data_IF_669798821998
#
_entry.id   IF_669798821998
#
_cell.length_a   1.000
_cell.length_b   1.000
_cell.length_c   1.000
_cell.angle_alpha   90.00
_cell.angle_beta   90.00
_cell.angle_gamma   90.00
#
_symmetry.space_group_name_H-M   'P 1'
#
loop_
_entity.id
_entity.type
_entity.pdbx_description
1 polymer ?
#
# COMPACT_ATOMS: atom_id res chain seq x y z
N UNK A 1 57.79 10.94 44.02
CA UNK A 1 56.58 11.62 42.89
C UNK A 1 55.68 10.22 42.16
N UNK A 2 54.70 9.59 42.57
CA UNK A 2 53.80 8.94 41.55
C UNK A 2 52.80 9.75 41.00
N UNK A 3 53.56 9.35 39.58
CA UNK A 3 52.05 10.18 38.42
C UNK A 3 50.81 8.99 38.64
N UNK A 4 49.28 9.18 38.57
CA UNK A 4 48.52 8.99 38.39
C UNK A 4 48.20 9.17 36.88
N UNK A 5 48.05 7.92 36.08
CA UNK A 5 47.73 8.11 34.73
C UNK A 5 46.14 7.99 35.90
N UNK A 6 45.53 8.64 34.68
CA UNK A 6 43.56 8.53 34.69
C UNK A 6 43.61 8.11 33.30
N UNK A 7 43.33 6.87 33.05
CA UNK A 7 42.65 6.52 31.44
C UNK A 7 41.25 6.76 31.57
N UNK A 8 40.78 7.81 30.58
CA UNK A 8 39.07 8.03 30.55
C UNK A 8 38.82 7.24 29.68
N UNK A 9 37.62 6.28 29.68
CA UNK A 9 37.44 5.18 28.86
C UNK A 9 36.36 5.96 28.16
N UNK A 10 36.29 6.41 26.73
CA UNK A 10 35.26 6.94 26.06
C UNK A 10 34.18 5.79 25.79
N UNK A 11 33.22 6.00 25.88
CA UNK A 11 31.81 5.04 25.57
C UNK A 11 31.31 5.44 24.52
N UNK A 12 31.65 4.78 23.50
CA UNK A 12 30.97 5.12 22.09
C UNK A 12 29.27 4.83 22.25
N UNK A 13 28.16 5.24 22.47
CA UNK A 13 27.26 5.08 22.25
C UNK A 13 26.94 4.95 21.16
N UNK A 14 26.54 3.67 20.32
CA UNK A 14 26.27 3.56 18.86
C UNK A 14 24.48 3.07 18.84
N UNK A 15 24.15 4.95 18.77
CA UNK A 15 22.84 4.49 18.16
C UNK A 15 22.28 3.90 16.89
N UNK A 16 21.84 3.01 17.11
CA UNK A 16 21.60 1.84 16.09
C UNK A 16 20.10 2.75 15.80
N UNK A 17 20.60 3.32 14.41
CA UNK A 17 19.27 3.63 13.45
C UNK A 17 18.15 2.94 13.02
N UNK A 18 17.40 2.40 13.68
CA UNK A 18 15.79 1.38 13.53
C UNK A 18 15.72 1.74 11.98
N UNK A 19 16.30 1.68 11.00
CA UNK A 19 15.67 1.92 10.23
C UNK A 19 13.88 1.02 9.78
N UNK A 20 12.90 1.63 10.30
CA UNK A 20 11.25 1.07 10.11
C UNK A 20 11.26 1.81 8.10
N UNK A 21 11.92 0.11 8.16
CA UNK A 21 10.96 0.12 6.44
C UNK A 21 9.49 0.14 6.80
N UNK A 22 9.35 1.09 5.74
CA UNK A 22 7.96 1.85 4.91
C UNK A 22 7.27 0.81 4.95
N UNK A 23 6.53 -0.02 5.44
CA UNK A 23 5.58 -0.96 5.00
C UNK A 23 4.52 0.04 4.12
N UNK A 24 3.96 -0.83 3.04
CA UNK A 24 2.69 -0.46 2.56
C UNK A 24 1.70 0.06 3.47
N UNK A 25 -0.22 0.12 2.83
CA UNK A 25 -0.69 0.03 3.73
C UNK A 25 -0.70 -1.67 4.45
N UNK A 26 -0.45 -1.39 6.09
CA UNK A 26 -0.04 -2.10 6.95
C UNK A 26 -1.03 -3.41 6.72
N UNK A 27 -0.21 -4.53 7.33
CA UNK A 27 -1.04 -5.76 7.03
C UNK A 27 -2.73 -5.71 6.82
N UNK A 28 -2.73 -4.80 7.80
CA UNK A 28 -4.56 -4.80 7.84
C UNK A 28 -5.46 -3.93 6.82
N UNK A 29 -4.82 -3.07 5.93
CA UNK A 29 -5.13 -2.66 4.88
C UNK A 29 -5.31 -3.45 3.36
N UNK A 30 -4.06 -4.14 3.25
CA UNK A 30 -3.90 -5.24 2.49
C UNK A 30 -5.04 -6.26 2.86
N UNK A 31 -5.36 -6.58 3.57
CA UNK A 31 -6.23 -7.73 3.86
C UNK A 31 -7.99 -7.30 3.50
N UNK A 32 -8.00 -6.40 4.23
CA UNK A 32 -9.31 -5.64 3.89
C UNK A 32 -9.34 -5.44 2.07
N UNK A 33 -8.40 -4.94 1.66
CA UNK A 33 -8.49 -5.02 0.25
C UNK A 33 -8.76 -6.03 -0.48
N UNK A 34 -7.91 -7.24 -0.20
CA UNK A 34 -8.36 -8.49 -0.83
C UNK A 34 -9.74 -9.10 -0.66
N UNK A 35 -10.27 -8.79 0.82
CA UNK A 35 -11.48 -9.05 1.46
C UNK A 35 -12.48 -8.66 0.56
N UNK A 36 -12.61 -7.78 0.05
CA UNK A 36 -13.23 -6.64 -0.78
C UNK A 36 -13.54 -6.78 -1.74
N UNK A 37 -12.24 -7.57 -2.51
CA UNK A 37 -11.95 -7.80 -3.85
C UNK A 37 -13.04 -8.70 -4.32
N UNK A 38 -12.83 -10.09 -3.32
CA UNK A 38 -12.76 -11.51 -3.48
C UNK A 38 -14.45 -11.68 -2.88
N UNK A 39 -15.14 -10.62 -2.62
CA UNK A 39 -17.06 -10.45 -2.33
C UNK A 39 -17.22 -9.57 -3.59
N UNK A 40 -16.62 -9.43 -5.12
CA UNK A 40 -16.60 -8.95 -6.40
C UNK A 40 -16.10 -9.68 -7.51
N UNK A 41 -15.67 -11.03 -7.13
CA UNK A 41 -15.17 -11.53 -8.31
C UNK A 41 -16.54 -12.40 -8.89
N UNK A 42 -16.27 -12.89 -10.46
CA UNK A 42 -17.02 -13.51 -11.21
C UNK A 42 -16.71 -14.68 -10.72
N UNK A 43 -17.63 -15.42 -11.07
CA UNK A 43 -17.60 -16.79 -10.64
C UNK A 43 -16.35 -17.25 -11.70
N UNK A 44 -15.96 -17.19 -12.54
CA UNK A 44 -15.00 -17.77 -13.48
C UNK A 44 -13.61 -17.04 -12.83
N UNK A 45 -13.37 -15.57 -12.58
CA UNK A 45 -12.32 -15.41 -11.35
C UNK A 45 -11.87 -15.98 -10.54
N UNK A 46 -13.09 -15.52 -9.82
CA UNK A 46 -12.95 -17.01 -8.34
C UNK A 46 -12.48 -18.11 -8.57
N UNK A 47 -13.02 -18.86 -9.77
CA UNK A 47 -12.66 -20.22 -9.59
C UNK A 47 -10.71 -20.24 -10.33
N UNK A 48 -10.58 -19.22 -11.21
CA UNK A 48 -8.80 -19.20 -11.54
C UNK A 48 -8.37 -18.83 -10.26
N UNK A 49 -8.53 -17.97 -9.49
CA UNK A 49 -7.56 -17.24 -8.27
C UNK A 49 -7.67 -18.70 -7.63
N UNK A 50 -8.95 -19.68 -7.24
CA UNK A 50 -8.66 -21.02 -6.34
C UNK A 50 -8.06 -21.62 -6.80
N UNK A 51 -7.81 -21.69 -8.27
CA UNK A 51 -7.08 -22.54 -8.90
C UNK A 51 -5.74 -22.46 -8.89
N UNK A 52 -5.17 -21.47 -8.93
CA UNK A 52 -3.80 -20.53 -9.08
C UNK A 52 -3.36 -20.96 -7.04
N UNK A 53 -4.39 -20.44 -6.64
CA UNK A 53 -4.04 -20.58 -4.96
C UNK A 53 -3.77 -21.90 -4.45
N UNK A 54 -4.47 -23.11 -5.12
CA UNK A 54 -4.65 -24.28 -4.98
C UNK A 54 -3.00 -25.43 -4.69
N UNK A 55 -1.87 -24.69 -5.23
CA UNK A 55 -0.57 -25.22 -5.08
C UNK A 55 -0.20 -24.50 -3.77
N UNK A 56 -0.81 -23.86 -3.00
CA UNK A 56 -0.37 -23.26 -1.93
C UNK A 56 -1.84 -23.79 -0.33
N UNK A 57 -1.04 -24.94 0.11
CA UNK A 57 -2.49 -25.54 1.16
C UNK A 57 -2.92 -24.35 1.96
N UNK A 58 -4.14 -23.46 2.36
CA UNK A 58 -4.96 -23.16 2.48
C UNK A 58 -4.68 -21.59 2.54
N UNK A 59 -3.56 -20.96 1.29
CA UNK A 59 -3.83 -19.66 0.74
C UNK A 59 -5.38 -19.24 0.25
N UNK A 60 -5.61 -18.43 0.69
CA UNK A 60 -6.96 -17.17 0.38
C UNK A 60 -6.66 -15.99 -0.27
N UNK A 61 -7.21 -15.24 -0.94
CA UNK A 61 -6.84 -13.99 -1.35
C UNK A 61 -6.12 -12.66 -0.27
N UNK A 62 -6.60 -12.87 0.50
CA UNK A 62 -6.61 -12.37 1.95
C UNK A 62 -5.44 -12.54 2.41
N UNK A 63 -4.86 -13.33 2.36
CA UNK A 63 -3.69 -14.12 3.32
C UNK A 63 -2.35 -13.97 2.44
N UNK A 64 -2.75 -14.02 0.90
CA UNK A 64 -1.44 -13.94 0.03
C UNK A 64 -1.21 -12.06 -0.34
N UNK A 65 -2.14 -11.34 0.47
CA UNK A 65 -1.96 -9.98 -0.08
C UNK A 65 -0.81 -8.86 0.87
N UNK A 66 0.26 -9.66 1.57
CA UNK A 66 1.16 -9.03 2.28
C UNK A 66 2.48 -9.66 1.68
N UNK A 67 1.99 -10.57 0.66
CA UNK A 67 3.53 -11.57 0.65
C UNK A 67 4.38 -10.52 -0.10
N UNK A 68 3.90 -9.67 -0.99
CA UNK A 68 5.02 -9.06 -1.87
C UNK A 68 6.24 -7.81 -0.94
N UNK A 69 5.28 -7.55 0.21
CA UNK A 69 6.22 -7.22 1.73
C UNK A 69 7.34 -7.91 2.08
N UNK A 70 6.63 -9.02 2.48
CA UNK A 70 7.22 -10.07 2.81
C UNK A 70 8.41 -10.52 2.48
N UNK A 71 8.27 -10.73 0.81
CA UNK A 71 9.79 -11.01 0.21
C UNK A 71 9.93 -9.97 -0.81
N UNK A 72 9.82 -8.71 -0.14
CA UNK A 72 10.92 -7.68 -0.84
C UNK A 72 12.59 -7.35 -0.44
N UNK A 73 12.77 -6.89 -1.79
CA UNK A 73 14.41 -7.11 -1.55
C UNK A 73 14.77 -5.93 -2.86
N UNK A 74 16.03 -5.19 -2.75
CA UNK A 74 16.05 -4.15 -3.60
C UNK A 74 15.83 -3.89 -4.82
N UNK A 75 15.64 -5.26 -5.82
CA UNK A 75 15.09 -4.69 -7.10
C UNK A 75 13.07 -4.85 -7.03
N UNK A 76 12.62 -5.36 -6.23
CA UNK A 76 11.48 -5.44 -6.29
C UNK A 76 10.28 -3.82 -5.30
N UNK A 77 11.64 -3.38 -4.49
CA UNK A 77 11.49 -2.50 -3.39
C UNK A 77 10.64 -1.07 -3.94
N UNK A 78 11.03 -0.87 -5.57
CA UNK A 78 10.92 0.49 -5.95
C UNK A 78 9.35 0.21 -6.37
N UNK A 79 8.74 -1.43 -7.09
CA UNK A 79 7.45 -1.69 -7.24
C UNK A 79 6.18 -1.30 -6.40
N UNK A 80 6.92 -0.84 -4.96
CA UNK A 80 5.59 -0.06 -4.10
C UNK A 80 5.37 0.58 -4.17
N UNK A 81 5.66 1.37 -4.66
CA UNK A 81 5.24 2.79 -5.14
C UNK A 81 5.72 3.95 -6.33
N UNK A 82 4.94 5.01 -6.68
CA UNK A 82 5.19 6.07 -7.17
C UNK A 82 5.37 7.44 -6.59
N UNK A 83 6.63 8.50 -7.13
CA UNK A 83 6.44 9.20 -6.45
C UNK A 83 6.46 10.74 -7.04
N UNK A 84 5.45 11.63 -7.02
CA UNK A 84 5.50 12.59 -8.26
C UNK A 84 6.55 13.80 -7.42
N UNK A 85 6.51 14.63 -8.68
CA UNK A 85 7.24 16.21 -8.20
C UNK A 85 5.51 17.17 -7.46
N UNK A 86 6.37 17.75 -6.54
CA UNK A 86 5.19 18.04 -5.47
C UNK A 86 4.74 19.23 -6.36
N UNK A 87 3.36 19.38 -5.82
CA UNK A 87 1.98 19.89 -6.58
C UNK A 87 2.02 19.40 -8.42
N UNK A 88 2.35 18.64 -8.94
CA UNK A 88 2.25 17.96 -9.78
C UNK A 88 1.37 16.65 -9.45
N UNK A 89 0.11 16.20 -10.28
CA UNK A 89 -0.23 14.66 -9.81
C UNK A 89 -0.27 14.37 -11.39
N UNK A 90 0.24 14.69 -12.45
CA UNK A 90 -0.32 14.02 -13.69
C UNK A 90 1.41 13.14 -14.08
N UNK A 91 0.62 12.17 -13.93
CA UNK A 91 1.89 11.46 -14.43
C UNK A 91 2.57 11.45 -15.80
N UNK A 92 3.90 10.98 -15.49
CA UNK A 92 4.72 11.10 -16.81
C UNK A 92 5.63 9.45 -16.75
N UNK A 93 5.93 8.51 -17.25
CA UNK A 93 6.32 7.77 -17.51
C UNK A 93 7.83 7.78 -17.22
N UNK A 94 8.40 8.69 -18.14
CA UNK A 94 9.75 8.84 -17.77
C UNK A 94 10.07 9.23 -16.74
N UNK A 95 9.22 10.26 -16.52
CA UNK A 95 10.02 10.86 -14.76
C UNK A 95 9.46 10.10 -13.90
N UNK A 96 8.53 9.30 -13.43
CA UNK A 96 8.19 9.16 -12.66
C UNK A 96 8.63 7.18 -12.60
N UNK A 97 8.44 6.57 -13.51
CA UNK A 97 8.68 5.08 -13.58
C UNK A 97 9.41 4.92 -14.80
N UNK A 98 10.74 5.57 -14.69
CA UNK A 98 11.68 4.77 -15.46
C UNK A 98 11.81 3.55 -15.78
N UNK A 99 12.03 2.54 -16.85
CA UNK A 99 12.18 1.34 -17.61
C UNK A 99 11.02 1.03 -16.16
N UNK A 100 9.77 0.85 -16.18
CA UNK A 100 8.34 0.83 -15.64
C UNK A 100 8.92 0.31 -14.20
N UNK A 101 10.10 0.66 -14.00
CA UNK A 101 10.28 0.64 -12.29
C UNK A 101 9.54 1.25 -11.34
N UNK A 102 8.20 0.97 -10.57
CA UNK A 102 7.48 1.85 -9.89
C UNK A 102 6.70 1.12 -9.71
N UNK A 103 5.25 1.57 -9.00
CA UNK A 103 4.15 0.88 -8.51
C UNK A 103 2.65 0.27 -10.23
N UNK A 104 2.60 1.67 -11.19
CA UNK A 104 2.12 1.67 -12.15
C UNK A 104 2.46 0.67 -13.11
N UNK A 105 4.15 0.66 -13.06
CA UNK A 105 4.65 -0.25 -14.11
C UNK A 105 4.73 -1.48 -13.85
N UNK A 106 4.86 -2.23 -12.22
CA UNK A 106 5.05 -3.01 -11.59
C UNK A 106 3.20 -3.94 -12.06
N UNK A 107 2.15 -3.27 -11.71
CA UNK A 107 1.00 -3.54 -11.69
C UNK A 107 0.48 -3.97 -13.31
N UNK A 108 0.84 -2.79 -14.41
CA UNK A 108 0.80 -3.70 -15.77
C UNK A 108 1.65 -4.63 -16.37
N UNK A 109 2.98 -4.99 -15.50
CA UNK A 109 3.94 -6.13 -16.13
C UNK A 109 3.22 -7.49 -15.54
N UNK A 110 2.85 -7.36 -13.92
CA UNK A 110 2.38 -8.37 -13.30
C UNK A 110 0.93 -8.78 -13.78
N UNK A 111 -0.41 -7.77 -14.70
CA UNK A 111 -1.35 -8.41 -15.23
C UNK A 111 -0.80 -8.71 -16.59
N UNK A 112 -0.14 -8.59 -17.29
CA UNK A 112 0.54 -8.94 -18.88
C UNK A 112 0.62 -10.56 -18.78
N UNK A 113 1.41 -10.58 -17.41
CA UNK A 113 1.72 -12.09 -16.97
C UNK A 113 0.63 -12.80 -16.47
N UNK A 114 -0.36 -12.60 -15.62
CA UNK A 114 -1.20 -13.04 -15.39
C UNK A 114 -2.12 -13.55 -16.18
N UNK A 115 -2.39 -12.72 -16.92
CA UNK A 115 -3.20 -12.93 -18.55
C UNK A 115 -2.78 -14.11 -19.37
N UNK A 116 -1.70 -14.43 -19.28
CA UNK A 116 -0.71 -15.46 -20.07
C UNK A 116 -1.25 -16.62 -19.76
N UNK A 117 -0.16 -17.41 -21.20
CA UNK A 117 -0.23 -19.23 -20.91
C UNK A 117 1.06 -18.95 -20.70
N UNK A 118 1.85 -18.63 -19.30
CA UNK A 118 2.81 -18.87 -18.26
C UNK A 118 2.48 -19.77 -17.36
N UNK A 119 3.21 -20.81 -17.11
CA UNK A 119 2.83 -21.39 -16.00
C UNK A 119 2.54 -20.98 -15.11
N UNK A 120 2.14 -21.95 -14.06
CA UNK A 120 0.94 -21.42 -12.83
C UNK A 120 1.41 -20.97 -11.77
N UNK A 121 2.45 -21.42 -11.52
CA UNK A 121 3.66 -20.85 -10.48
C UNK A 121 3.96 -19.56 -10.54
N UNK A 122 4.30 -19.14 -11.88
CA UNK A 122 4.54 -17.55 -12.64
C UNK A 122 3.85 -16.94 -11.94
N UNK A 123 2.21 -17.16 -12.86
CA UNK A 123 0.57 -16.87 -13.05
C UNK A 123 0.40 -16.42 -11.68
N UNK A 124 0.39 -17.69 -10.45
CA UNK A 124 0.62 -17.39 -9.56
C UNK A 124 1.49 -16.11 -8.19
N UNK A 125 2.53 -16.08 -8.77
CA UNK A 125 2.99 -15.33 -7.99
C UNK A 125 3.47 -13.40 -8.87
N UNK A 126 2.47 -13.22 -9.95
CA UNK A 126 1.87 -12.34 -10.35
C UNK A 126 0.57 -12.30 -9.70
N UNK A 127 -0.33 -12.85 -9.76
CA UNK A 127 -1.75 -12.78 -8.73
C UNK A 127 -1.15 -11.95 -7.60
N UNK A 128 0.37 -12.56 -6.89
CA UNK A 128 -0.04 -11.94 -5.52
C UNK A 128 0.48 -10.70 -5.47
N UNK A 129 1.72 -10.34 -6.86
CA UNK A 129 2.21 -8.91 -6.64
C UNK A 129 0.39 -7.83 -7.57
N UNK A 130 -0.17 -8.32 -8.11
CA UNK A 130 -1.37 -7.92 -8.10
C UNK A 130 -2.16 -7.52 -7.24
N UNK A 131 -2.62 -8.35 -6.07
CA UNK A 131 -3.25 -7.70 -4.92
C UNK A 131 -2.61 -6.67 -4.65
N UNK A 132 -1.02 -7.22 -3.50
CA UNK A 132 -0.83 -6.11 -3.38
C UNK A 132 -0.37 -4.85 -3.92
N UNK A 133 -0.43 -4.60 -4.83
CA UNK A 133 0.38 -3.79 -5.55
C UNK A 133 -1.10 -2.58 -5.88
N UNK A 134 -1.80 -3.35 -6.39
CA UNK A 134 -3.21 -2.45 -6.44
C UNK A 134 -3.65 -2.10 -4.53
N UNK A 135 -3.59 -2.66 -4.20
CA UNK A 135 -4.14 -1.47 -2.97
C UNK A 135 -2.80 -0.70 -2.54
N UNK A 136 -1.07 -0.86 -3.05
CA UNK A 136 -0.51 0.48 -2.85
C UNK A 136 -1.03 1.24 -3.43
N UNK A 137 -1.10 0.86 -5.02
CA UNK A 137 -1.65 2.41 -5.35
C UNK A 137 -2.62 3.21 -5.30
N UNK A 138 -3.73 3.07 -4.39
CA UNK A 138 -4.67 3.28 -3.41
C UNK A 138 -4.34 4.34 -1.88
N UNK A 139 -3.08 3.96 -1.81
CA UNK A 139 -2.74 4.74 -0.73
C UNK A 139 -1.93 5.72 -0.85
N UNK A 140 -2.37 6.93 -0.18
CA UNK A 140 -2.28 8.30 -1.39
C UNK A 140 -0.71 8.52 -1.10
N UNK A 141 0.17 8.35 0.34
CA UNK A 141 1.66 8.41 0.20
C UNK A 141 2.85 7.54 -0.82
N UNK A 142 1.71 6.43 -0.98
CA UNK A 142 2.43 5.36 -2.23
C UNK A 142 2.31 6.20 -3.65
N UNK A 143 1.90 7.00 -3.71
CA UNK A 143 1.90 8.01 -4.78
C UNK A 143 2.24 9.71 -4.68
N UNK A 144 2.72 9.60 -3.29
CA UNK A 144 2.75 11.18 -2.66
C UNK A 144 4.32 11.70 -3.33
N UNK A 145 5.50 12.74 -2.35
CA UNK A 145 5.76 13.61 -3.38
C UNK A 145 7.42 13.05 -3.10
N UNK A 146 7.59 13.27 -4.29
CA UNK A 146 9.54 12.64 -4.11
C UNK A 146 10.07 12.90 -2.96
N UNK A 147 10.09 14.73 -3.01
CA UNK A 147 11.27 15.23 -1.91
C UNK A 147 10.97 14.84 -0.76
N UNK A 148 9.69 14.68 0.15
CA UNK A 148 9.78 13.85 1.21
C UNK A 148 9.37 12.34 1.69
N UNK A 149 9.87 11.84 0.27
CA UNK A 149 9.96 10.44 -0.01
C UNK A 149 8.39 9.93 0.59
N UNK A 150 7.27 10.28 -0.30
CA UNK A 150 5.83 10.09 0.00
C UNK A 150 5.96 10.01 1.41
N UNK A 151 6.10 11.35 2.45
CA UNK A 151 5.97 11.50 3.95
C UNK A 151 6.56 10.79 4.92
N UNK A 152 7.45 9.51 4.60
CA UNK A 152 8.39 9.22 4.89
C UNK A 152 9.51 10.33 5.78
N UNK A 153 9.86 11.37 4.93
CA UNK A 153 11.02 12.22 6.02
C UNK A 153 9.90 13.35 6.51
N UNK A 154 8.30 13.14 6.44
CA UNK A 154 7.77 14.28 7.34
C UNK A 154 7.21 13.44 9.00
N UNK A 155 8.25 13.46 9.84
CA UNK A 155 8.52 13.21 10.91
C UNK A 155 7.14 14.04 11.48
N UNK A 156 6.29 13.24 12.66
CA UNK A 156 5.32 13.49 13.74
C UNK A 156 4.99 12.76 14.76
N UNK A 157 4.12 13.58 15.44
CA UNK A 157 3.89 12.52 16.46
C UNK A 157 2.69 12.45 16.68
N UNK A 158 2.02 11.32 16.30
CA UNK A 158 0.54 10.52 17.16
C UNK A 158 0.64 10.10 17.77
N UNK A 159 -1.14 10.37 18.59
CA UNK A 159 -0.99 9.94 20.11
C UNK A 159 -0.08 9.74 21.09
N UNK A 160 0.61 10.46 21.24
CA UNK A 160 2.09 10.51 22.11
C UNK A 160 3.13 9.72 21.38
N UNK A 161 3.30 9.33 20.57
CA UNK A 161 4.29 8.20 19.87
C UNK A 161 4.93 9.07 18.85
N UNK A 162 6.06 8.77 18.67
CA UNK A 162 6.58 8.93 16.99
C UNK A 162 6.23 8.62 16.09
N UNK A 163 6.24 8.84 14.93
CA UNK A 163 5.73 8.45 13.46
C UNK A 163 6.02 9.44 12.78
N UNK A 164 6.11 8.63 11.12
CA UNK A 164 6.15 9.93 10.08
C UNK A 164 4.44 9.80 9.66
N UNK A 165 4.53 10.44 8.21
CA UNK A 165 3.02 10.77 7.50
C UNK A 165 2.86 9.54 6.94
N UNK A 166 3.73 8.51 6.31
CA UNK A 166 3.48 7.72 5.77
C UNK A 166 3.24 6.52 6.59
N UNK A 167 4.13 6.29 7.82
CA UNK A 167 3.48 5.36 8.66
C UNK A 167 2.29 5.24 9.32
N UNK A 168 1.54 6.73 9.33
CA UNK A 168 0.74 7.06 9.88
C UNK A 168 -0.24 6.27 9.10
N UNK A 169 -0.37 6.88 7.74
CA UNK A 169 -1.61 6.43 6.90
C UNK A 169 -1.42 5.11 6.64
N UNK A 170 -0.16 4.77 6.63
CA UNK A 170 -0.16 2.95 6.65
C UNK A 170 -1.26 1.73 7.73
N UNK A 171 -1.10 2.57 8.67
CA UNK A 171 -1.29 1.97 9.90
C UNK A 171 -1.97 2.34 10.65
N UNK A 172 -1.58 3.79 11.00
CA UNK A 172 -2.49 4.59 12.28
C UNK A 172 -3.55 4.75 12.21
N UNK A 173 -4.14 5.13 10.71
CA UNK A 173 -5.99 5.37 10.82
C UNK A 173 -6.31 4.25 10.76
N UNK A 174 -6.07 3.44 10.28
CA UNK A 174 -6.95 1.81 10.60
C UNK A 174 -6.98 1.53 12.26
N UNK A 175 -5.85 1.43 12.75
CA UNK A 175 -5.38 1.15 14.20
C UNK A 175 -6.33 1.47 14.71
N UNK A 176 -6.14 2.92 14.67
CA UNK A 176 -7.84 3.92 15.49
C UNK A 176 -9.06 3.39 15.72
N UNK A 177 -9.36 2.52 14.26
CA UNK A 177 -11.05 2.40 14.21
C UNK A 177 -10.69 1.13 15.65
N UNK A 178 -10.31 0.52 15.69
CA UNK A 178 -10.09 -0.85 16.87
C UNK A 178 -11.12 -1.45 16.59
N UNK A 179 -11.30 -1.73 15.34
CA UNK A 179 -11.80 -2.34 14.05
C UNK A 179 -10.95 -3.84 14.23
N UNK A 180 -11.31 -5.03 13.90
CA UNK A 180 -10.50 -6.11 13.18
C UNK A 180 -10.78 -6.05 11.35
N UNK A 181 -10.00 -6.98 11.10
CA UNK A 181 -10.15 -6.85 9.32
C UNK A 181 -11.70 -7.12 8.96
N UNK A 182 -12.35 -8.45 9.45
CA UNK A 182 -13.49 -8.68 9.21
C UNK A 182 -14.48 -8.19 9.27
N UNK A 183 -14.86 -7.16 10.68
CA UNK A 183 -15.45 -6.08 10.83
C UNK A 183 -15.26 -4.82 10.08
N UNK A 184 -14.08 -4.37 9.90
CA UNK A 184 -13.84 -3.56 8.75
C UNK A 184 -14.20 -3.77 7.50
N UNK A 185 -14.22 -5.06 7.01
CA UNK A 185 -14.29 -4.91 5.63
C UNK A 185 -16.00 -5.75 5.54
N UNK A 186 -16.55 -5.94 6.52
CA UNK A 186 -18.16 -5.93 6.76
C UNK A 186 -18.60 -4.43 6.22
N UNK A 187 -18.28 -3.74 7.30
CA UNK A 187 -18.86 -2.27 7.62
C UNK A 187 -18.62 -1.88 6.42
N UNK A 188 -17.42 -1.61 5.39
CA UNK A 188 -17.23 -1.04 4.60
C UNK A 188 -18.13 -2.19 3.06
N UNK A 189 -18.36 -3.09 3.28
CA UNK A 189 -19.20 -3.75 2.27
C UNK A 189 -20.72 -3.28 2.91
N UNK A 190 -21.51 -3.08 3.52
CA UNK A 190 -22.38 -2.16 3.75
C UNK A 190 -22.64 -0.65 3.32
N UNK A 191 -21.75 -0.11 3.62
CA UNK A 191 -21.61 1.13 3.24
C UNK A 191 -21.64 1.39 1.44
N UNK A 192 -20.88 0.39 0.69
CA UNK A 192 -20.60 0.68 -1.02
C UNK A 192 -21.61 0.92 -1.41
N UNK A 193 -21.89 1.79 -1.97
CA UNK A 193 -22.45 2.19 -3.31
C UNK A 193 -22.26 1.14 -4.48
N UNK A 194 -23.05 0.68 -5.01
CA UNK A 194 -23.17 0.10 -6.26
C UNK A 194 -22.10 0.22 -6.93
N UNK A 195 -20.18 -0.09 -7.05
CA UNK A 195 -19.89 0.03 -7.78
C UNK A 195 -20.31 0.01 -9.76
N UNK A 196 -21.14 0.56 -10.35
CA UNK A 196 -20.98 -0.05 -11.91
C UNK A 196 -19.79 0.65 -12.16
N UNK A 197 -18.37 -0.02 -12.82
CA UNK A 197 -17.99 0.13 -14.00
C UNK A 197 -16.61 1.30 -13.13
N UNK A 198 -15.87 0.45 -12.57
CA UNK A 198 -14.72 0.84 -11.78
C UNK A 198 -14.00 1.52 -12.56
N UNK A 199 -12.73 2.74 -12.66
CA UNK A 199 -11.64 2.98 -13.36
C UNK A 199 -10.53 1.64 -13.45
N UNK A 200 -10.32 1.17 -14.14
CA UNK A 200 -9.67 0.00 -14.48
C UNK A 200 -8.17 0.62 -14.69
N UNK A 201 -8.11 1.91 -15.14
CA UNK A 201 -6.98 2.67 -15.60
C UNK A 201 -5.90 2.44 -13.90
N UNK A 202 -4.74 2.21 -14.20
CA UNK A 202 -3.72 2.07 -13.14
C UNK A 202 -2.78 3.45 -12.92
N UNK A 203 -2.78 4.19 -14.01
CA UNK A 203 -2.26 5.34 -14.08
C UNK A 203 -3.46 6.38 -13.12
N UNK A 204 -4.38 6.54 -13.47
CA UNK A 204 -5.59 7.74 -12.90
C UNK A 204 -5.93 6.94 -11.17
N UNK A 205 -5.37 5.86 -11.15
CA UNK A 205 -5.34 5.52 -9.33
C UNK A 205 -4.60 6.22 -8.74
N UNK A 206 -3.04 6.31 -9.75
CA UNK A 206 -1.99 6.55 -8.97
C UNK A 206 -2.15 8.36 -8.77
N UNK A 207 -2.83 9.07 -10.27
CA UNK A 207 -2.92 10.51 -10.02
C UNK A 207 -4.06 11.07 -9.04
N UNK A 208 -5.16 10.02 -9.07
CA UNK A 208 -6.42 10.42 -7.81
C UNK A 208 -5.76 10.30 -6.33
N UNK A 209 -4.80 9.33 -6.00
CA UNK A 209 -4.20 9.24 -5.10
C UNK A 209 -2.87 10.19 -4.39
N UNK A 210 -2.40 10.91 -5.64
CA UNK A 210 -1.64 11.91 -5.32
C UNK A 210 -2.42 13.54 -5.40
N UNK A 211 -3.75 13.29 -6.52
CA UNK A 211 -4.08 14.35 -5.43
C UNK A 211 -5.40 14.59 -4.17
N UNK A 212 -5.14 13.63 -3.80
CA UNK A 212 -5.37 13.55 -2.17
C UNK A 212 -4.21 14.16 -1.25
N UNK A 213 -3.26 13.37 -1.58
CA UNK A 213 -1.57 14.04 -0.77
C UNK A 213 -1.67 15.94 -1.28
N UNK A 214 -2.34 16.49 -1.91
CA UNK A 214 -2.39 17.37 -2.07
C UNK A 214 -3.30 18.48 -1.42
N UNK A 215 -4.18 17.82 -1.28
CA UNK A 215 -5.21 18.12 -0.04
C UNK A 215 -4.56 19.38 1.01
N UNK A 216 -5.50 20.27 1.17
CA UNK A 216 -5.33 21.39 2.35
C UNK A 216 -5.32 20.43 3.31
N UNK A 217 -4.70 20.44 4.10
CA UNK A 217 -4.51 20.00 5.56
C UNK A 217 -4.15 18.57 5.16
N UNK A 218 -3.52 17.78 4.37
CA UNK A 218 -3.43 17.05 4.29
C UNK A 218 -1.87 16.52 5.23
N UNK A 219 -1.09 16.95 4.67
CA UNK A 219 -0.11 17.21 5.49
C UNK A 219 0.03 17.98 7.08
N UNK A 220 -0.56 17.50 8.32
CA UNK A 220 -0.75 18.17 9.78
C UNK A 220 0.17 18.47 9.93
N UNK A 221 -0.23 19.31 11.09
CA UNK A 221 0.71 19.81 12.04
C UNK A 221 1.55 18.76 12.60
N UNK A 222 2.56 18.62 13.03
CA UNK A 222 3.61 17.65 13.78
C UNK A 222 2.94 16.84 14.57
N UNK A 223 1.96 17.45 15.81
CA UNK A 223 1.00 16.95 16.58
C UNK A 223 -0.49 16.57 15.58
N UNK A 224 -0.28 15.27 15.95
CA UNK A 224 -1.60 14.31 14.98
C UNK A 224 -2.97 13.88 16.43
N UNK A 225 -4.15 14.62 16.14
CA UNK A 225 -4.87 14.08 17.14
C UNK A 225 -6.22 13.70 16.50
N UNK A 226 -7.19 13.17 17.29
CA UNK A 226 -8.76 13.15 16.59
C UNK A 226 -9.23 14.20 15.72
N UNK A 227 -9.11 15.24 15.45
CA UNK A 227 -9.35 16.01 14.26
C UNK A 227 -8.55 15.79 13.04
N UNK A 228 -7.79 15.24 12.45
CA UNK A 228 -6.83 14.48 11.64
C UNK A 228 -7.55 13.43 11.51
N UNK A 229 -7.62 12.31 12.46
CA UNK A 229 -8.70 11.18 12.32
C UNK A 229 -9.75 11.01 11.58
N UNK A 230 -10.41 12.25 12.18
CA UNK A 230 -11.89 12.33 11.91
C UNK A 230 -12.04 12.58 10.40
N UNK A 231 -11.19 13.88 10.00
CA UNK A 231 -11.15 14.11 8.85
C UNK A 231 -10.62 12.94 7.75
N UNK A 232 -9.44 12.05 7.75
CA UNK A 232 -9.05 11.43 7.27
C UNK A 232 -9.56 9.73 7.22
N UNK A 233 -9.93 9.68 8.02
CA UNK A 233 -10.63 8.12 8.04
C UNK A 233 -11.79 8.12 7.25
N UNK A 234 -12.67 9.12 6.65
CA UNK A 234 -13.65 8.25 5.63
C UNK A 234 -12.94 8.24 4.32
N UNK A 235 -11.45 9.26 4.02
CA UNK A 235 -10.91 8.98 2.87
C UNK A 235 -10.53 7.74 2.74
N UNK A 236 -9.65 7.21 3.98
CA UNK A 236 -9.06 6.26 3.93
C UNK A 236 -9.87 4.89 3.74
N UNK A 237 -11.07 4.76 4.70
CA UNK A 237 -12.30 3.65 4.21
C UNK A 237 -12.84 3.85 2.56
N UNK A 238 -13.08 5.11 1.95
CA UNK A 238 -12.83 5.09 0.14
C UNK A 238 -11.96 4.39 -0.35
N UNK A 239 -10.58 4.94 -0.08
CA UNK A 239 -9.64 4.19 -0.73
C UNK A 239 -9.56 3.04 -0.30
N UNK A 240 -9.53 2.37 0.78
CA UNK A 240 -9.90 0.61 1.09
C UNK A 240 -10.71 0.33 -0.14
N UNK A 241 -12.31 1.09 -0.31
CA UNK A 241 -13.25 0.49 -0.96
C UNK A 241 -12.94 0.39 -2.51
N UNK A 242 -12.68 1.31 -3.05
CA UNK A 242 -12.22 1.88 -4.44
C UNK A 242 -10.91 1.05 -5.01
N UNK A 243 -9.98 0.61 -3.74
CA UNK A 243 -8.64 -0.76 -3.98
C UNK A 243 -9.44 -2.00 -4.10
N UNK A 244 -10.83 -2.18 -3.53
CA UNK A 244 -10.91 -3.83 -3.53
C UNK A 244 -11.92 -3.65 -5.19
N UNK A 245 -12.94 -2.95 -5.22
CA UNK A 245 -13.40 -2.66 -6.14
C UNK A 245 -12.30 -2.58 -8.04
N UNK A 246 -11.57 -1.55 -7.88
CA UNK A 246 -10.25 -2.05 -9.30
C UNK A 246 -9.75 -3.17 -8.95
N UNK A 247 -9.16 -4.31 -7.88
CA UNK A 247 -8.31 -5.27 -8.22
C UNK A 247 -9.55 -6.06 -8.50
N UNK A 248 -10.67 -6.37 -8.12
CA UNK A 248 -11.65 -7.11 -8.35
C UNK A 248 -12.58 -7.12 -9.73
N UNK A 249 -12.34 -5.87 -10.64
CA UNK A 249 -12.36 -5.55 -11.69
C UNK A 249 -11.52 -5.92 -12.82
N UNK A 250 -10.25 -5.71 -12.08
CA UNK A 250 -8.47 -6.15 -12.75
C UNK A 250 -8.56 -7.58 -12.80
N UNK A 251 -8.99 -7.99 -11.73
CA UNK A 251 -8.97 -9.89 -11.59
C UNK A 251 -10.47 -10.49 -12.63
N UNK A 252 -11.69 -9.82 -12.91
CA UNK A 252 -12.55 -10.36 -13.42
C UNK A 252 -12.27 -10.31 -15.09
N UNK A 253 -11.54 -8.78 -15.34
CA UNK A 253 -10.75 -8.73 -16.65
C UNK A 253 -9.81 -9.59 -17.45
N UNK A 254 -9.14 -9.90 -16.41
CA UNK A 254 -7.98 -10.88 -16.98
C UNK A 254 -8.62 -12.57 -17.12
N UNK A 255 -9.51 -12.87 -16.11
CA UNK A 255 -9.98 -14.43 -15.83
C UNK A 255 -11.26 -14.49 -16.62
N UNK A 256 -11.71 -13.57 -17.91
CA UNK A 256 -12.87 -13.91 -18.72
C UNK A 256 -13.18 -14.92 -19.45
#
# INVERSE_FOLDING_TARGET
>A
MHSKIIFRASVAIATALLVSNALSWGKEGHQVVASLAETQLSAKAHAEVDRLLASEPGATLQSISTWADEHRNPATGPWHYVNFPRNTCTYDAARECPDGNCVVGAITKQLEILSSNAPDDVRLKALKYVVHFEADVHQPLHTGYADDKGGNAYQLQAFMRGSNLHSFWDSGLIKNLNEDVDVLTKRLIAKRDSPNGADLNVVHAAEESCQIVGTTGFYPERLVGQDYVQRYTPVMEQRLTVAGARLAGLLNRVFR
#
